data_IF_346976280467
#
_entry.id   IF_346976280467
#
_cell.length_a   1.000
_cell.length_b   1.000
_cell.length_c   1.000
_cell.angle_alpha   90.00
_cell.angle_beta   90.00
_cell.angle_gamma   90.00
#
_symmetry.space_group_name_H-M   'P 1'
#
loop_
_entity.id
_entity.type
_entity.pdbx_description
1 polymer ?
#
# COMPACT_ATOMS: atom_id res chain seq x y z
N UNK A 1 39.91 -13.20 -9.93
CA UNK A 1 39.26 -12.71 -11.53
C UNK A 1 37.85 -12.71 -11.30
N UNK A 2 37.48 -11.83 -10.43
CA UNK A 2 36.05 -11.08 -10.47
C UNK A 2 34.90 -10.44 -11.40
N UNK A 3 34.94 -11.39 -12.14
CA UNK A 3 33.71 -10.98 -13.15
C UNK A 3 32.95 -10.19 -12.40
N UNK A 4 33.16 -8.72 -12.81
CA UNK A 4 31.98 -8.12 -11.89
C UNK A 4 30.96 -7.72 -12.95
N UNK A 5 29.13 -7.98 -12.80
CA UNK A 5 28.39 -8.24 -13.89
C UNK A 5 28.36 -6.75 -14.66
N UNK A 6 27.88 -6.99 -16.08
CA UNK A 6 28.15 -5.60 -16.78
C UNK A 6 27.24 -4.44 -16.35
N UNK A 7 26.02 -4.91 -15.47
CA UNK A 7 25.41 -3.84 -14.90
C UNK A 7 26.13 -2.71 -13.81
N UNK A 8 26.84 -4.17 -12.74
CA UNK A 8 27.38 -3.37 -11.63
C UNK A 8 28.78 -2.35 -12.34
N UNK A 9 29.08 -2.67 -13.58
CA UNK A 9 30.54 -2.19 -13.90
C UNK A 9 29.65 -0.60 -14.69
N UNK A 10 28.40 -0.75 -14.80
CA UNK A 10 27.74 0.59 -15.80
C UNK A 10 27.38 1.35 -14.37
N UNK A 11 26.69 0.96 -13.57
CA UNK A 11 26.17 1.73 -12.30
C UNK A 11 27.75 2.40 -11.50
N UNK A 12 28.64 1.81 -11.84
CA UNK A 12 29.92 2.62 -11.08
C UNK A 12 30.75 3.23 -11.46
N UNK A 13 30.77 3.25 -13.10
CA UNK A 13 31.19 4.18 -13.90
C UNK A 13 30.22 5.46 -13.84
N UNK A 14 28.63 5.10 -13.71
CA UNK A 14 27.69 6.02 -13.73
C UNK A 14 27.77 7.09 -12.15
N UNK A 15 28.29 6.26 -11.38
CA UNK A 15 28.53 6.87 -9.85
C UNK A 15 29.89 7.44 -9.69
N UNK A 16 30.95 7.33 -10.36
CA UNK A 16 32.31 8.14 -10.17
C UNK A 16 32.44 9.13 -11.39
N UNK A 17 31.35 9.09 -12.01
CA UNK A 17 31.52 10.83 -13.44
C UNK A 17 30.53 11.81 -12.83
N UNK A 18 29.61 11.77 -11.67
CA UNK A 18 28.55 12.65 -11.24
C UNK A 18 29.36 13.62 -9.99
N UNK A 19 30.71 13.79 -10.06
CA UNK A 19 31.26 15.04 -9.88
C UNK A 19 31.28 16.05 -11.10
N UNK A 20 30.82 15.80 -11.88
CA UNK A 20 29.81 16.79 -13.15
C UNK A 20 28.66 16.54 -12.84
N UNK A 21 28.03 17.31 -12.65
CA UNK A 21 26.34 17.32 -13.08
C UNK A 21 26.35 17.35 -14.27
N UNK A 22 25.94 16.92 -15.13
CA UNK A 22 25.66 17.69 -16.42
C UNK A 22 24.18 17.58 -16.03
N UNK A 23 23.98 19.08 -15.95
CA UNK A 23 22.15 19.28 -16.15
C UNK A 23 21.47 18.28 -16.86
N UNK A 24 20.48 17.53 -17.06
CA UNK A 24 19.94 16.74 -18.09
C UNK A 24 19.71 18.12 -18.80
N UNK A 25 20.38 17.10 -20.97
CA UNK A 25 20.22 18.24 -21.38
C UNK A 25 19.00 18.47 -21.46
N UNK A 26 18.65 19.99 -21.70
CA UNK A 26 17.26 20.47 -21.85
C UNK A 26 16.71 20.14 -23.52
N UNK A 27 15.75 19.32 -22.89
CA UNK A 27 14.81 18.43 -24.39
C UNK A 27 14.05 19.36 -24.63
N UNK A 28 14.28 19.97 -25.59
CA UNK A 28 13.50 20.95 -26.42
C UNK A 28 11.98 20.36 -27.03
N UNK A 29 11.09 20.80 -26.17
CA UNK A 29 9.61 20.15 -26.85
C UNK A 29 9.30 20.52 -27.71
N UNK A 30 9.30 19.26 -28.74
CA UNK A 30 8.34 19.37 -30.24
C UNK A 30 6.71 19.08 -30.53
N UNK A 31 6.33 19.64 -31.09
CA UNK A 31 5.06 19.34 -31.28
C UNK A 31 5.11 18.63 -32.18
N UNK A 32 4.33 17.34 -32.12
CA UNK A 32 4.35 16.30 -32.86
C UNK A 32 2.55 16.34 -33.95
N UNK A 33 3.11 16.21 -35.15
CA UNK A 33 1.92 15.99 -35.89
C UNK A 33 0.45 15.59 -34.99
N UNK A 34 -0.22 16.57 -35.41
CA UNK A 34 -1.79 16.35 -35.25
C UNK A 34 -3.08 15.83 -36.02
N UNK A 35 -3.70 14.59 -35.88
CA UNK A 35 -4.17 14.22 -37.05
C UNK A 35 -5.87 13.83 -36.61
N UNK A 36 -6.90 14.59 -37.53
CA UNK A 36 -7.88 14.43 -37.26
C UNK A 36 -8.63 13.67 -37.72
N UNK A 37 -8.92 12.07 -37.15
CA UNK A 37 -9.91 11.36 -37.44
C UNK A 37 -11.19 11.25 -37.79
N UNK A 38 -11.82 12.41 -37.82
CA UNK A 38 -12.98 12.81 -37.79
C UNK A 38 -13.14 12.76 -39.57
N UNK A 39 -11.92 12.59 -40.59
CA UNK A 39 -12.37 12.77 -41.99
C UNK A 39 -11.77 11.21 -42.35
N UNK A 40 -11.95 10.18 -41.52
CA UNK A 40 -12.01 8.73 -42.31
C UNK A 40 -13.44 8.17 -42.18
N UNK A 41 -14.46 8.50 -42.18
CA UNK A 41 -15.72 8.02 -42.00
C UNK A 41 -16.76 9.15 -43.13
N UNK A 42 -16.48 10.22 -43.70
CA UNK A 42 -17.73 10.77 -43.86
C UNK A 42 -17.23 11.21 -45.66
N UNK A 43 -15.92 10.83 -45.97
CA UNK A 43 -15.50 11.39 -47.72
C UNK A 43 -14.17 11.00 -48.09
N UNK A 44 -14.88 10.05 -48.91
CA UNK A 44 -13.42 8.97 -50.07
C UNK A 44 -12.20 10.53 -49.96
N UNK A 45 -12.52 11.64 -50.62
CA UNK A 45 -11.04 12.27 -50.45
C UNK A 45 -10.52 12.67 -49.36
N UNK A 46 -10.97 13.15 -48.26
CA UNK A 46 -10.42 13.30 -46.78
C UNK A 46 -10.18 12.32 -46.36
N UNK A 47 -10.57 11.07 -46.67
CA UNK A 47 -10.23 9.63 -46.01
C UNK A 47 -8.37 9.35 -46.81
N UNK A 48 -8.57 9.67 -47.73
CA UNK A 48 -6.97 9.22 -48.73
C UNK A 48 -6.18 10.39 -47.88
N UNK A 49 -6.28 11.32 -47.77
CA UNK A 49 -5.60 12.74 -47.40
C UNK A 49 -5.20 12.37 -45.82
N UNK A 50 -6.43 11.64 -45.02
CA UNK A 50 -5.93 11.60 -43.65
C UNK A 50 -5.06 10.00 -43.34
N UNK A 51 -5.29 9.21 -44.22
CA UNK A 51 -4.55 8.15 -44.11
C UNK A 51 -3.01 8.36 -44.30
N UNK A 52 -2.71 9.14 -45.90
CA UNK A 52 -1.40 9.41 -46.01
C UNK A 52 -0.72 10.58 -45.29
N UNK A 53 -1.82 11.26 -44.23
CA UNK A 53 -1.10 12.17 -43.19
C UNK A 53 -0.61 11.21 -41.92
N UNK A 54 -1.08 9.90 -41.90
CA UNK A 54 -0.35 8.66 -40.61
C UNK A 54 0.46 8.56 -40.81
N UNK A 55 0.28 7.81 -42.51
CA UNK A 55 1.59 7.40 -42.77
C UNK A 55 2.96 8.43 -43.10
N UNK A 56 2.63 9.13 -43.43
CA UNK A 56 3.71 10.36 -43.26
C UNK A 56 4.09 10.25 -41.89
N UNK A 57 3.46 11.19 -41.23
CA UNK A 57 4.01 10.87 -39.90
C UNK A 57 4.39 9.68 -38.89
N UNK A 58 3.63 8.97 -39.58
CA UNK A 58 4.26 7.51 -38.90
C UNK A 58 6.03 7.08 -38.95
N UNK A 59 6.27 7.46 -40.82
CA UNK A 59 7.15 7.54 -41.45
C UNK A 59 8.67 8.01 -41.32
N UNK A 60 8.22 9.58 -40.63
CA UNK A 60 8.91 10.43 -40.46
C UNK A 60 9.32 10.83 -39.05
N UNK A 61 8.37 10.82 -38.26
CA UNK A 61 8.43 11.38 -37.08
C UNK A 61 8.29 9.33 -35.94
N UNK A 62 7.44 8.47 -36.60
CA UNK A 62 7.61 7.19 -35.96
C UNK A 62 6.54 7.63 -33.97
N UNK A 63 6.20 9.22 -34.29
CA UNK A 63 5.51 9.40 -33.57
C UNK A 63 4.14 10.27 -34.16
N UNK A 64 2.36 10.58 -33.78
CA UNK A 64 1.87 11.30 -33.81
C UNK A 64 0.62 11.56 -32.99
N UNK A 65 -0.03 12.77 -32.97
CA UNK A 65 -1.20 12.67 -31.85
C UNK A 65 -2.68 12.88 -33.13
N UNK A 66 -3.62 12.04 -32.33
CA UNK A 66 -4.73 12.20 -32.88
C UNK A 66 -6.08 12.69 -32.09
N UNK A 67 -7.04 13.35 -32.60
CA UNK A 67 -8.05 14.18 -32.19
C UNK A 67 -9.50 13.73 -33.30
N UNK A 68 -9.92 14.19 -32.58
CA UNK A 68 -11.36 13.32 -33.26
C UNK A 68 -11.72 11.63 -33.04
N UNK A 69 -11.23 11.09 -32.40
CA UNK A 69 -10.73 9.55 -32.38
C UNK A 69 -11.48 8.66 -31.92
N UNK A 70 -13.30 9.12 -31.76
CA UNK A 70 -14.05 8.70 -31.38
C UNK A 70 -14.86 8.43 -30.00
N UNK A 71 -14.13 8.14 -29.05
CA UNK A 71 -13.57 8.07 -27.52
C UNK A 71 -14.11 9.27 -27.06
N UNK A 72 -14.99 9.27 -25.91
CA UNK A 72 -15.91 10.85 -25.89
C UNK A 72 -15.07 11.08 -24.32
N UNK A 73 -14.68 12.32 -24.41
CA UNK A 73 -14.23 12.79 -22.94
C UNK A 73 -14.51 12.10 -21.72
N UNK A 74 -16.21 12.00 -21.44
CA UNK A 74 -16.26 11.39 -20.30
C UNK A 74 -15.79 9.85 -20.01
N UNK A 75 -15.73 9.13 -21.12
CA UNK A 75 -14.96 7.90 -21.09
C UNK A 75 -13.27 7.95 -20.56
N UNK A 76 -13.08 9.05 -21.36
CA UNK A 76 -10.99 10.14 -20.63
C UNK A 76 -11.56 10.35 -19.00
N UNK A 77 -12.49 10.77 -19.36
CA UNK A 77 -12.20 10.99 -17.80
C UNK A 77 -12.67 10.28 -16.61
N UNK A 78 -13.90 9.54 -16.95
CA UNK A 78 -13.99 8.29 -16.06
C UNK A 78 -12.41 7.36 -15.65
N UNK A 79 -11.94 7.26 -16.60
CA UNK A 79 -10.45 6.40 -16.84
C UNK A 79 -9.96 6.96 -15.75
N UNK A 80 -9.82 8.27 -15.86
CA UNK A 80 -9.10 9.25 -15.24
C UNK A 80 -9.60 9.09 -13.48
N UNK A 81 -10.60 9.37 -13.65
CA UNK A 81 -10.73 8.67 -12.00
C UNK A 81 -10.99 7.54 -10.94
N UNK A 82 -11.15 6.48 -12.31
CA UNK A 82 -10.74 5.51 -11.61
C UNK A 82 -9.11 5.34 -11.30
N UNK A 83 -8.44 5.87 -12.30
CA UNK A 83 -7.14 5.98 -11.77
C UNK A 83 -6.86 6.58 -10.72
N UNK A 84 -7.57 7.49 -10.26
CA UNK A 84 -7.76 7.80 -8.80
C UNK A 84 -7.61 7.09 -7.51
N UNK A 85 -8.45 5.68 -7.42
CA UNK A 85 -8.98 5.33 -7.13
C UNK A 85 -7.76 4.28 -6.85
N UNK A 86 -6.89 3.41 -7.34
CA UNK A 86 -5.66 3.05 -6.87
C UNK A 86 -4.21 3.69 -6.12
N UNK A 87 -3.89 2.80 -5.11
CA UNK A 87 -2.66 3.57 -4.24
C UNK A 87 -1.09 3.94 -4.78
N UNK A 88 -0.89 5.10 -5.13
CA UNK A 88 0.30 5.54 -5.51
C UNK A 88 1.69 5.25 -5.04
N UNK A 89 1.79 4.28 -4.59
CA UNK A 89 2.38 3.13 -3.84
C UNK A 89 3.38 1.91 -4.62
N UNK A 90 4.76 1.54 -4.17
CA UNK A 90 5.24 0.06 -4.01
C UNK A 90 5.35 -0.42 -3.04
N UNK A 91 4.42 -1.77 -3.16
CA UNK A 91 4.51 -2.79 -1.77
C UNK A 91 5.00 -3.97 -1.33
N UNK A 92 5.96 -3.95 -1.46
CA UNK A 92 6.38 -5.71 -1.03
C UNK A 92 6.07 -6.21 0.30
N UNK A 93 5.88 -7.28 0.45
CA UNK A 93 4.72 -8.10 1.58
C UNK A 93 5.85 -9.73 1.71
N UNK A 94 6.64 -9.24 2.87
CA UNK A 94 7.49 -10.73 3.55
C UNK A 94 7.05 -11.15 4.12
N UNK A 95 6.36 -12.54 4.05
CA UNK A 95 6.12 -13.41 4.93
C UNK A 95 7.51 -13.67 5.52
N UNK A 96 7.04 -14.55 7.26
CA UNK A 96 8.49 -14.57 8.26
C UNK A 96 8.64 -15.79 7.74
N UNK A 97 8.06 -16.74 7.35
CA UNK A 97 8.23 -17.90 6.45
C UNK A 97 9.11 -17.91 5.44
N UNK A 98 9.49 -16.60 4.39
CA UNK A 98 10.22 -16.89 3.73
C UNK A 98 11.26 -16.41 3.47
N UNK A 99 11.61 -15.37 4.90
CA UNK A 99 12.21 -14.69 5.05
C UNK A 99 14.09 -15.93 5.14
N UNK A 100 14.53 -17.00 5.55
CA UNK A 100 15.15 -17.69 5.50
C UNK A 100 15.50 -18.33 3.71
N UNK A 101 15.04 -18.08 2.97
CA UNK A 101 14.82 -18.24 1.60
C UNK A 101 15.03 -17.32 0.59
N UNK A 102 15.56 -16.18 1.40
CA UNK A 102 16.22 -15.04 0.72
C UNK A 102 17.69 -15.16 0.65
N UNK A 103 18.38 -16.36 -0.14
CA UNK A 103 19.39 -16.38 -0.23
C UNK A 103 20.34 -15.31 -1.33
N UNK A 104 19.64 -14.57 -2.32
CA UNK A 104 20.59 -13.70 -3.17
C UNK A 104 20.64 -12.66 -3.03
N UNK A 105 20.20 -12.34 -1.97
CA UNK A 105 20.21 -10.85 -1.02
C UNK A 105 20.40 -10.97 0.32
N UNK A 106 21.84 -11.34 1.01
CA UNK A 106 22.29 -11.44 1.75
C UNK A 106 21.96 -10.00 2.85
N UNK A 107 22.54 -9.25 2.41
CA UNK A 107 22.13 -8.07 3.47
C UNK A 107 21.00 -7.39 3.38
N UNK A 108 20.23 -7.80 2.97
CA UNK A 108 18.45 -7.45 2.74
C UNK A 108 18.10 -8.65 4.24
N UNK A 109 18.22 -9.44 3.73
CA UNK A 109 18.17 -10.92 4.18
C UNK A 109 18.47 -10.64 6.23
N UNK A 110 19.54 -9.88 6.61
CA UNK A 110 20.18 -9.86 7.61
C UNK A 110 19.65 -8.73 8.18
N UNK A 111 19.21 -7.98 7.46
CA UNK A 111 18.80 -6.53 8.03
C UNK A 111 17.34 -6.57 8.43
N UNK A 112 16.75 -7.32 7.47
CA UNK A 112 15.20 -7.71 7.36
C UNK A 112 14.99 -8.60 8.79
N UNK A 113 15.90 -9.69 9.37
CA UNK A 113 15.90 -11.07 10.19
C UNK A 113 16.31 -10.04 11.53
N UNK A 114 16.98 -9.32 11.51
CA UNK A 114 17.55 -7.95 12.90
C UNK A 114 16.13 -7.55 13.00
N UNK A 115 15.72 -6.55 11.93
CA UNK A 115 14.28 -5.95 12.77
C UNK A 115 13.28 -6.81 13.25
N UNK A 116 13.10 -8.08 12.34
CA UNK A 116 12.51 -8.66 12.54
C UNK A 116 12.33 -9.55 13.69
N UNK A 117 13.08 -9.88 14.34
CA UNK A 117 13.40 -10.31 15.51
C UNK A 117 13.43 -9.68 16.93
N UNK A 118 13.52 -8.49 16.67
CA UNK A 118 13.17 -7.25 17.85
C UNK A 118 11.52 -6.71 17.82
N UNK A 119 11.42 -6.53 16.59
CA UNK A 119 9.59 -6.06 16.22
C UNK A 119 8.83 -7.13 16.90
N UNK A 120 8.91 -8.46 16.33
CA UNK A 120 7.99 -9.57 17.03
C UNK A 120 8.03 -9.33 19.04
N UNK A 121 9.47 -9.35 19.54
CA UNK A 121 9.25 -9.66 20.79
C UNK A 121 8.54 -8.58 21.32
N UNK A 122 8.72 -6.88 20.74
CA UNK A 122 8.32 -5.46 21.12
C UNK A 122 6.51 -6.29 20.67
N UNK A 123 6.58 -6.54 19.51
CA UNK A 123 4.65 -6.59 19.91
C UNK A 123 4.15 -7.68 20.34
N UNK A 124 4.79 -9.19 20.75
CA UNK A 124 4.35 -10.03 21.82
C UNK A 124 3.96 -9.18 22.71
N UNK A 125 4.97 -8.70 23.03
CA UNK A 125 5.28 -7.58 24.98
C UNK A 125 3.89 -6.44 24.94
N UNK A 126 3.66 -5.79 23.64
CA UNK A 126 2.64 -4.81 23.96
C UNK A 126 1.46 -5.39 23.55
N UNK A 127 1.25 -6.56 23.13
CA UNK A 127 -0.16 -7.46 22.88
C UNK A 127 -0.64 -7.71 24.47
N UNK A 128 0.69 -8.51 24.82
CA UNK A 128 0.74 -9.08 26.79
C UNK A 128 0.30 -7.71 27.43
N UNK A 129 0.70 -6.65 27.63
CA UNK A 129 0.28 -5.54 28.36
C UNK A 129 -0.73 -5.06 28.07
N UNK A 130 -1.06 -5.09 26.96
CA UNK A 130 -2.34 -4.13 26.94
C UNK A 130 -3.46 -5.29 27.00
N UNK A 131 -3.30 -7.15 26.95
CA UNK A 131 -4.64 -8.39 27.41
C UNK A 131 -4.31 -8.16 28.80
N UNK A 132 -3.56 -7.89 29.48
CA UNK A 132 -3.41 -7.78 31.14
C UNK A 132 -4.80 -7.25 32.22
N UNK A 133 -5.14 -6.13 31.42
CA UNK A 133 -6.76 -5.52 32.21
C UNK A 133 -7.47 -5.75 31.77
N UNK A 134 -7.50 -6.48 30.53
CA UNK A 134 -8.36 -7.40 30.12
C UNK A 134 -9.04 -8.68 30.75
N UNK A 135 -8.18 -9.34 31.38
CA UNK A 135 -8.40 -10.55 32.11
C UNK A 135 -7.56 -11.95 30.75
N UNK A 136 -6.90 -11.67 30.05
CA UNK A 136 -6.52 -12.25 28.66
C UNK A 136 -5.21 -12.68 29.24
N UNK A 137 -5.02 -14.10 29.44
CA UNK A 137 -3.97 -14.57 29.81
C UNK A 137 -2.71 -14.61 28.77
N UNK A 138 -1.55 -13.98 29.18
CA UNK A 138 -0.19 -14.47 28.14
C UNK A 138 -0.16 -15.77 27.54
N UNK A 139 -0.83 -16.53 27.63
CA UNK A 139 -0.80 -17.78 27.05
C UNK A 139 -1.33 -17.93 26.08
N UNK A 140 -2.82 -17.42 25.96
CA UNK A 140 -2.99 -16.69 24.44
C UNK A 140 -2.35 -16.67 23.35
N UNK A 141 -1.79 -15.63 22.99
CA UNK A 141 -0.64 -14.91 22.14
C UNK A 141 0.22 -15.76 21.91
N UNK A 142 1.05 -16.64 22.79
CA UNK A 142 1.93 -17.70 22.31
C UNK A 142 1.47 -18.82 22.08
N UNK A 143 0.14 -19.12 21.88
CA UNK A 143 -0.22 -20.14 21.38
C UNK A 143 -1.14 -20.28 20.25
N UNK A 144 -2.01 -18.73 19.78
CA UNK A 144 -2.49 -18.00 18.75
C UNK A 144 -1.81 -17.53 17.82
N UNK A 145 -0.50 -16.98 17.99
CA UNK A 145 0.18 -16.23 17.42
C UNK A 145 1.35 -16.59 17.03
N UNK A 146 2.18 -18.07 16.40
CA UNK A 146 3.08 -18.24 15.89
C UNK A 146 3.74 -17.84 14.93
N UNK A 147 5.41 -17.15 15.03
CA UNK A 147 6.32 -15.98 14.47
C UNK A 147 5.31 -16.40 12.60
N UNK A 148 4.91 -17.27 12.09
CA UNK A 148 4.85 -17.34 10.59
C UNK A 148 3.45 -16.58 10.11
N UNK A 149 2.67 -16.54 11.55
CA UNK A 149 1.52 -15.91 11.22
C UNK A 149 1.58 -14.52 10.86
N UNK A 150 2.77 -13.48 11.41
CA UNK A 150 2.89 -12.21 10.60
C UNK A 150 3.74 -11.88 9.63
N UNK A 151 3.83 -11.01 9.30
CA UNK A 151 4.53 -10.50 7.66
C UNK A 151 4.65 -9.15 7.78
N UNK A 152 5.57 -8.97 7.22
CA UNK A 152 6.34 -7.00 6.98
C UNK A 152 5.41 -7.13 5.75
N UNK A 153 4.92 -5.26 5.67
CA UNK A 153 4.94 -4.74 4.58
C UNK A 153 5.56 -3.80 4.82
N UNK A 154 6.99 -3.25 3.40
CA UNK A 154 7.68 -2.44 2.77
C UNK A 154 7.38 -1.43 1.90
N UNK A 155 6.44 -0.28 2.55
CA UNK A 155 6.09 0.33 1.46
C UNK A 155 7.25 1.81 0.81
N UNK A 156 6.86 1.80 -0.80
CA UNK A 156 8.04 3.23 -0.61
C UNK A 156 6.72 3.99 -1.76
N UNK A 157 6.76 5.49 -1.95
CA UNK A 157 6.20 5.80 -2.17
C UNK A 157 6.70 7.06 -3.07
N UNK A 158 6.00 7.30 -4.13
CA UNK A 158 7.38 7.58 -5.25
C UNK A 158 6.25 9.20 -5.29
N UNK A 159 7.01 10.40 -5.43
CA UNK A 159 6.62 11.81 -5.91
C UNK A 159 5.52 11.64 -6.76
N UNK A 160 4.23 12.50 -6.87
CA UNK A 160 3.29 12.47 -7.21
C UNK A 160 2.75 13.87 -7.61
N UNK A 161 3.15 14.53 -8.55
CA UNK A 161 2.64 15.87 -9.30
C UNK A 161 1.02 15.97 -8.87
N UNK A 162 -0.09 14.97 -8.79
CA UNK A 162 -1.16 15.44 -8.40
C UNK A 162 -1.30 14.89 -7.05
N UNK A 163 -0.50 14.80 -6.62
CA UNK A 163 -0.67 14.68 -4.89
C UNK A 163 -1.60 15.07 -3.94
N UNK A 164 -2.74 16.33 -4.09
CA UNK A 164 -3.42 16.26 -3.97
C UNK A 164 -4.59 15.96 -4.09
N UNK A 165 -4.80 14.72 -4.99
CA UNK A 165 -5.75 14.49 -5.51
C UNK A 165 -5.60 12.57 -6.07
N UNK A 166 -4.47 12.07 -5.03
CA UNK A 166 -3.85 10.54 -5.10
C UNK A 166 -3.53 10.30 -4.03
N UNK A 167 -3.81 9.05 -3.27
CA UNK A 167 -3.84 8.55 -2.05
C UNK A 167 -2.40 7.34 -2.56
N UNK A 168 -1.48 8.12 -1.36
CA UNK A 168 0.04 6.74 -1.69
C UNK A 168 -0.60 5.23 -1.12
N UNK A 169 -1.60 5.08 -0.12
CA UNK A 169 -2.62 3.87 0.57
C UNK A 169 -3.79 4.63 0.83
N UNK A 170 -4.44 3.66 0.34
CA UNK A 170 -6.30 4.01 0.56
C UNK A 170 -6.88 4.00 1.88
N UNK A 171 -8.01 4.81 2.38
CA UNK A 171 -7.67 4.76 3.64
C UNK A 171 -8.75 3.34 4.00
N UNK A 172 -7.87 2.48 5.37
CA UNK A 172 -8.66 0.81 5.95
C UNK A 172 -8.29 1.21 7.14
N UNK A 173 -8.49 -0.37 7.60
CA UNK A 173 -7.81 -0.08 8.97
C UNK A 173 -7.09 -2.01 9.30
N UNK A 174 -6.23 -2.35 10.01
CA UNK A 174 -5.49 -3.61 9.77
C UNK A 174 -6.34 -4.74 10.22
N UNK A 175 -6.07 -5.90 9.71
CA UNK A 175 -6.84 -7.06 9.72
C UNK A 175 -5.89 -7.93 10.82
N UNK A 176 -4.73 -7.22 11.72
CA UNK A 176 -4.14 -7.65 12.48
C UNK A 176 -4.44 -7.50 14.41
N UNK A 177 -3.94 -7.95 14.79
CA UNK A 177 -3.51 -7.55 16.37
C UNK A 177 -3.31 -6.07 16.93
N UNK A 178 -2.03 -5.82 16.20
CA UNK A 178 -1.20 -4.93 16.42
C UNK A 178 -0.26 -5.22 15.22
N UNK A 179 -0.47 -3.36 14.76
CA UNK A 179 0.65 -2.94 13.69
C UNK A 179 1.62 -2.08 14.04
N UNK A 180 3.19 -2.43 13.75
CA UNK A 180 4.46 -1.43 14.37
C UNK A 180 5.03 -1.00 12.86
N UNK A 181 5.19 0.44 12.72
CA UNK A 181 5.02 0.91 11.55
C UNK A 181 6.75 2.18 12.16
N UNK A 182 8.05 1.77 11.59
CA UNK A 182 8.89 2.43 11.02
C UNK A 182 9.05 3.34 9.88
N UNK A 183 8.44 4.42 9.97
CA UNK A 183 8.68 5.47 9.13
C UNK A 183 10.03 6.59 8.91
N UNK A 184 9.73 6.81 7.97
CA UNK A 184 11.00 8.29 7.52
C UNK A 184 10.45 9.42 8.03
N UNK A 185 11.08 10.58 7.93
CA UNK A 185 10.97 12.04 8.28
C UNK A 185 9.86 12.71 6.93
N UNK A 186 9.25 11.62 6.00
CA UNK A 186 8.35 12.32 5.02
C UNK A 186 7.13 12.41 6.12
N UNK A 187 6.53 13.27 5.69
CA UNK A 187 4.68 13.32 6.06
C UNK A 187 3.88 12.89 5.05
N UNK A 188 3.27 11.82 5.89
CA UNK A 188 2.04 10.88 4.86
C UNK A 188 1.68 10.46 5.57
N UNK A 189 1.18 9.47 6.92
CA UNK A 189 0.81 8.86 7.35
C UNK A 189 -0.97 9.79 8.14
N UNK A 190 -1.84 9.22 7.67
CA UNK A 190 -2.97 10.00 8.34
C UNK A 190 -3.98 9.09 9.27
N UNK A 191 -4.26 9.34 10.16
CA UNK A 191 -5.28 8.98 11.04
C UNK A 191 -6.59 9.27 10.87
N UNK A 192 -7.50 8.95 11.11
CA UNK A 192 -9.23 9.93 11.04
C UNK A 192 -9.68 9.52 12.57
N UNK A 193 -10.03 10.68 13.40
CA UNK A 193 -10.29 10.80 14.60
C UNK A 193 -10.94 12.20 14.81
N UNK A 194 -12.11 11.91 15.24
CA UNK A 194 -13.17 13.15 15.59
C UNK A 194 -13.82 13.91 14.45
N UNK A 195 -14.04 12.92 13.05
CA UNK A 195 -15.05 12.71 11.76
C UNK A 195 -13.94 13.44 10.77
N UNK A 196 -12.27 13.66 11.10
CA UNK A 196 -11.12 14.28 10.17
C UNK A 196 -10.43 13.93 10.57
N UNK A 197 -9.83 14.14 9.53
CA UNK A 197 -8.02 12.97 9.15
C UNK A 197 -7.24 14.01 9.90
N UNK A 198 -6.31 13.41 10.48
CA UNK A 198 -5.16 14.20 11.38
C UNK A 198 -4.03 13.36 10.78
N UNK A 199 -2.92 14.25 10.35
CA UNK A 199 -1.76 13.80 10.04
C UNK A 199 -0.88 13.53 11.04
N UNK A 200 0.02 12.16 11.30
CA UNK A 200 1.25 11.92 11.88
C UNK A 200 1.96 12.15 12.10
N UNK A 201 3.11 13.17 12.92
CA UNK A 201 4.03 13.81 12.99
C UNK A 201 5.12 12.92 12.90
N UNK A 202 5.81 12.64 11.82
CA UNK A 202 6.93 11.90 12.02
C UNK A 202 7.85 12.34 13.20
N UNK A 203 8.42 11.00 13.77
CA UNK A 203 9.64 11.12 14.83
C UNK A 203 10.80 9.96 14.81
N UNK A 204 11.91 10.80 14.40
CA UNK A 204 12.89 9.45 14.13
C UNK A 204 13.41 8.61 15.27
N UNK A 205 12.86 8.94 16.63
CA UNK A 205 12.94 7.75 17.70
C UNK A 205 11.80 6.97 18.03
N UNK A 206 11.09 7.44 17.26
CA UNK A 206 9.86 6.28 17.71
C UNK A 206 9.14 5.55 17.02
N UNK A 207 8.80 4.08 16.92
CA UNK A 207 7.91 3.59 16.21
C UNK A 207 6.66 3.97 16.34
N UNK A 208 5.30 4.07 15.37
CA UNK A 208 3.83 3.92 15.60
C UNK A 208 3.37 2.40 15.72
N UNK A 209 2.66 2.26 16.57
CA UNK A 209 1.84 1.17 17.19
C UNK A 209 0.21 1.84 16.74
N UNK A 210 -0.29 0.72 16.09
CA UNK A 210 -1.75 1.00 15.32
C UNK A 210 -2.68 -0.66 15.90
N UNK A 211 -3.57 -0.11 16.95
CA UNK A 211 -4.79 -1.35 16.81
C UNK A 211 -5.38 -2.17 15.77
N UNK A 212 -4.84 -3.28 15.26
CA UNK A 212 -6.10 -3.69 14.41
C UNK A 212 -7.49 -4.26 15.08
N UNK A 213 -8.09 -4.27 13.90
CA UNK A 213 -9.82 -5.34 13.95
C UNK A 213 -9.65 -6.27 14.81
N UNK A 214 -8.62 -7.08 15.12
CA UNK A 214 -8.99 -8.44 15.51
C UNK A 214 -8.57 -8.23 17.32
N UNK A 215 -8.12 -7.01 17.68
CA UNK A 215 -7.66 -7.13 18.90
C UNK A 215 -9.03 -5.67 19.23
N UNK A 216 -9.35 -5.10 18.51
CA UNK A 216 -10.40 -4.62 18.83
C UNK A 216 -11.72 -5.34 19.59
N UNK A 217 -11.71 -6.34 18.57
CA UNK A 217 -12.75 -7.74 18.97
C UNK A 217 -12.39 -8.18 19.69
N UNK A 218 -11.28 -8.72 19.89
CA UNK A 218 -11.16 -9.17 21.29
C UNK A 218 -10.91 -9.00 22.37
N UNK A 219 -10.91 -7.35 22.72
CA UNK A 219 -10.72 -6.32 24.13
C UNK A 219 -12.10 -5.77 24.33
N UNK A 220 -13.78 -6.47 23.12
CA UNK A 220 -15.09 -6.17 22.89
C UNK A 220 -15.37 -4.48 23.18
N UNK A 221 -13.61 -4.09 21.78
CA UNK A 221 -14.28 -2.90 21.48
C UNK A 221 -13.32 -1.97 22.42
N UNK A 222 -12.65 -2.12 23.54
CA UNK A 222 -12.32 -1.53 24.25
C UNK A 222 -11.10 -0.76 23.67
N UNK A 223 -10.36 -1.16 22.76
CA UNK A 223 -8.68 -0.75 22.05
C UNK A 223 -9.79 -0.52 21.04
N UNK A 224 -9.60 0.21 20.34
CA UNK A 224 -10.18 0.82 19.08
C UNK A 224 -9.21 0.95 17.40
N UNK A 225 -9.72 -0.06 16.15
CA UNK A 225 -8.90 0.00 14.99
C UNK A 225 -9.33 0.97 14.45
N UNK A 226 -8.71 1.81 14.62
CA UNK A 226 -8.95 3.49 13.97
C UNK A 226 -7.88 3.41 11.89
N UNK A 227 -9.36 3.95 11.70
CA UNK A 227 -8.93 4.13 9.86
C UNK A 227 -7.79 5.06 9.70
N UNK A 228 -6.67 4.88 9.05
CA UNK A 228 -6.00 5.39 8.22
C UNK A 228 -5.94 5.46 6.99
N UNK A 229 -4.22 6.11 6.16
CA UNK A 229 -4.33 6.51 4.92
C UNK A 229 -2.84 6.78 4.95
N UNK A 230 -2.59 7.02 3.83
CA UNK A 230 -1.38 7.62 3.45
C UNK A 230 -1.62 8.56 2.07
N UNK A 231 -1.13 9.89 2.58
CA UNK A 231 -0.59 10.61 1.65
C UNK A 231 -0.01 10.93 0.97
N UNK A 232 0.39 11.01 -0.57
CA UNK A 232 1.70 11.01 -1.11
C UNK A 232 2.07 12.56 -1.14
N UNK A 233 3.13 13.04 -1.56
CA UNK A 233 3.96 14.03 -1.84
C UNK A 233 4.38 14.41 -3.21
N UNK A 234 4.90 15.44 -3.53
CA UNK A 234 4.94 16.06 -4.89
C UNK A 234 6.54 16.30 -4.85
N UNK A 235 7.55 15.95 -4.45
CA UNK A 235 8.55 16.37 -4.22
C UNK A 235 9.83 14.80 -4.13
N UNK A 236 9.05 14.90 -2.95
CA UNK A 236 10.28 13.52 -1.89
C UNK A 236 9.41 12.15 -1.88
N UNK A 237 10.37 11.22 -2.17
CA UNK A 237 9.72 9.63 -2.16
C UNK A 237 9.68 9.88 -0.42
N UNK A 238 8.52 8.76 0.36
CA UNK A 238 8.17 8.29 1.06
C UNK A 238 9.06 6.60 1.31
N UNK A 239 9.30 6.49 2.63
CA UNK A 239 9.57 5.09 2.65
C UNK A 239 8.92 4.82 4.43
N UNK A 240 8.60 3.53 4.07
CA UNK A 240 7.69 3.10 5.33
C UNK A 240 7.97 1.05 5.82
N UNK A 241 8.00 0.40 6.69
CA UNK A 241 8.09 -0.60 7.28
C UNK A 241 7.36 -0.71 8.28
N UNK A 242 6.16 -1.96 7.60
CA UNK A 242 4.90 -2.10 8.77
C UNK A 242 5.28 -3.65 9.52
N UNK A 243 4.85 -3.70 10.34
CA UNK A 243 5.07 -5.27 10.93
C UNK A 243 3.35 -6.06 11.76
N UNK A 244 3.12 -6.62 10.79
CA UNK A 244 1.51 -7.25 11.16
C UNK A 244 1.82 -8.25 12.07
N UNK A 245 1.20 -8.16 13.54
CA UNK A 245 1.17 -9.12 14.65
C UNK A 245 -0.25 -9.53 14.09
N UNK A 246 0.06 -10.93 13.61
CA UNK A 246 -1.04 -11.67 13.57
C UNK A 246 -1.37 -12.85 14.24
N UNK A 247 -2.61 -13.37 14.76
CA UNK A 247 -2.77 -14.81 14.76
C UNK A 247 -2.70 -15.62 14.04
N UNK A 248 -3.08 -16.91 14.03
CA UNK A 248 -2.89 -18.30 13.23
C UNK A 248 -4.61 -17.86 12.52
N UNK A 249 -4.96 -18.44 11.61
CA UNK A 249 -5.91 -18.38 10.65
C UNK A 249 -7.06 -19.08 11.72
N UNK A 250 -6.75 -20.19 12.74
CA UNK A 250 -8.04 -20.50 13.26
C UNK A 250 -7.81 -20.09 14.53
N UNK A 251 -7.09 -18.99 15.25
CA UNK A 251 -7.10 -18.63 16.28
C UNK A 251 -8.65 -17.92 16.45
N UNK A 252 -9.47 -18.31 17.86
CA UNK A 252 -10.82 -18.02 18.33
C UNK A 252 -10.18 -16.30 18.62
N UNK A 253 -10.85 -15.60 18.12
CA UNK A 253 -11.81 -14.54 18.56
C UNK A 253 -12.85 -13.76 19.18
N UNK A 254 -12.67 -13.92 20.65
CA UNK A 254 -13.59 -13.75 21.47
C UNK A 254 -13.90 -12.78 22.77
N UNK A 255 -14.78 -11.70 23.20
CA UNK A 255 -13.95 -11.33 24.32
C UNK A 255 -14.07 -12.38 25.61
N UNK A 256 -13.42 -12.24 26.44
CA UNK A 256 -13.30 -12.63 27.62
C UNK A 256 -13.80 -12.23 28.52
N UNK A 257 -14.33 -10.85 28.77
CA UNK A 257 -15.19 -10.25 29.35
C UNK A 257 -16.39 -11.21 30.17
N UNK A 258 -16.16 -10.49 31.52
CA UNK A 258 -17.17 -11.67 32.53
C UNK A 258 -18.21 -10.41 32.76
N UNK A 259 -18.15 -9.43 32.62
CA UNK A 259 -19.30 -8.08 33.42
C UNK A 259 -19.91 -7.48 32.46
N UNK A 260 -19.09 -7.23 31.14
CA UNK A 260 -20.11 -6.40 30.25
C UNK A 260 -20.13 -7.59 28.76
N UNK A 261 -21.09 -7.32 28.47
CA UNK A 261 -21.97 -8.25 27.17
C UNK A 261 -21.41 -7.57 26.39
N UNK A 262 -20.90 -9.43 25.46
CA UNK A 262 -20.40 -9.58 24.22
C UNK A 262 -20.43 -8.32 23.51
N UNK A 263 -19.79 -7.03 22.83
CA UNK A 263 -20.12 -6.71 21.68
C UNK A 263 -19.86 -7.26 19.93
N UNK A 264 -19.22 -8.32 20.13
CA UNK A 264 -19.12 -9.05 18.58
C UNK A 264 -19.53 -10.58 18.65
N UNK A 265 -20.05 -11.58 18.16
CA UNK A 265 -19.71 -12.72 17.73
C UNK A 265 -18.49 -13.30 18.42
N UNK A 266 -18.29 -14.42 18.57
CA UNK A 266 -17.48 -15.19 18.38
C UNK A 266 -16.92 -15.39 16.68
N UNK A 267 -15.58 -15.64 16.60
CA UNK A 267 -14.99 -16.12 15.19
C UNK A 267 -13.73 -15.81 14.65
N UNK A 268 -13.27 -16.99 14.08
CA UNK A 268 -11.57 -16.99 13.84
C UNK A 268 -11.31 -15.90 12.11
N UNK A 269 -10.08 -15.67 12.59
CA UNK A 269 -9.75 -15.37 11.45
C UNK A 269 -9.63 -15.35 10.28
N UNK A 270 -9.64 -16.72 10.28
CA UNK A 270 -10.63 -17.50 8.97
C UNK A 270 -11.47 -17.09 8.30
N UNK A 271 -12.88 -16.65 9.43
CA UNK A 271 -14.15 -16.50 8.69
C UNK A 271 -14.04 -14.84 8.42
N UNK A 272 -13.24 -14.12 9.42
CA UNK A 272 -13.28 -12.73 9.30
C UNK A 272 -12.38 -12.58 7.66
N UNK A 273 -11.53 -12.79 7.58
CA UNK A 273 -10.72 -13.11 5.91
C UNK A 273 -11.80 -13.18 4.74
N UNK A 274 -12.39 -14.22 4.64
CA UNK A 274 -13.22 -15.17 3.93
C UNK A 274 -14.69 -13.99 4.00
N UNK A 275 -15.17 -13.11 5.42
CA UNK A 275 -16.21 -12.29 4.92
C UNK A 275 -15.45 -11.02 4.20
N UNK A 276 -14.41 -10.51 4.38
CA UNK A 276 -13.92 -9.22 3.60
C UNK A 276 -13.60 -9.28 2.65
N UNK A 277 -13.16 -10.95 2.03
CA UNK A 277 -12.74 -11.34 0.93
C UNK A 277 -14.47 -11.02 -0.03
N UNK A 278 -15.24 -12.02 0.60
CA UNK A 278 -16.42 -11.39 0.20
C UNK A 278 -17.22 -10.02 0.06
N UNK A 279 -16.95 -9.06 0.76
CA UNK A 279 -17.67 -7.73 1.35
C UNK A 279 -16.54 -7.22 -0.02
N UNK A 280 -15.13 -6.70 -0.31
CA UNK A 280 -15.02 -6.53 -1.22
C UNK A 280 -15.09 -7.21 -2.85
N UNK A 281 -15.36 -8.23 -2.87
CA UNK A 281 -15.92 -9.04 -4.33
C UNK A 281 -17.35 -8.11 -4.54
N UNK A 282 -18.01 -7.85 -3.39
CA UNK A 282 -19.60 -7.56 -3.27
C UNK A 282 -19.64 -5.32 -3.67
N UNK A 283 -18.79 -5.01 -2.86
CA UNK A 283 -19.06 -4.05 -2.48
C UNK A 283 -18.13 -3.34 -2.83
N UNK A 284 -16.90 -3.70 -3.51
CA UNK A 284 -15.72 -3.37 -3.76
C UNK A 284 -15.14 -2.52 -2.52
N UNK A 285 -15.20 -3.12 -1.06
CA UNK A 285 -14.84 -2.36 -0.06
C UNK A 285 -15.14 -3.46 1.30
N UNK A 286 -14.24 -3.25 2.14
CA UNK A 286 -14.03 -4.15 3.56
C UNK A 286 -15.13 -3.44 4.51
N UNK A 287 -15.99 -4.23 4.68
CA UNK A 287 -17.17 -3.93 5.57
C UNK A 287 -16.63 -3.94 7.24
N UNK A 288 -15.74 -5.23 7.32
CA UNK A 288 -15.26 -4.95 8.93
C UNK A 288 -16.05 -5.54 9.94
N UNK A 289 -15.45 -5.73 11.22
CA UNK A 289 -16.06 -5.76 12.46
C UNK A 289 -17.60 -5.60 12.83
N UNK A 290 -18.49 -4.71 11.86
CA UNK A 290 -19.40 -4.78 12.03
C UNK A 290 -20.63 -5.58 11.41
N UNK A 291 -19.80 -7.03 10.71
CA UNK A 291 -20.26 -8.07 9.80
C UNK A 291 -20.54 -8.93 10.91
N UNK A 292 -19.13 -8.58 12.30
CA UNK A 292 -19.60 -9.78 13.38
C UNK A 292 -20.25 -8.83 14.29
N UNK A 293 -20.62 -8.19 14.48
CA UNK A 293 -21.15 -7.37 15.57
C UNK A 293 -22.71 -8.37 16.24
N UNK A 294 -23.12 -7.63 17.13
CA UNK A 294 -24.65 -8.54 17.63
C UNK A 294 -25.49 -7.36 17.18
N UNK A 295 -25.30 -5.96 17.39
CA UNK A 295 -25.68 -4.88 17.16
C UNK A 295 -25.85 -4.54 15.32
N UNK A 296 -26.88 -5.23 14.65
CA UNK A 296 -26.90 -4.92 13.54
C UNK A 296 -27.66 -3.61 13.06
N UNK A 297 -27.20 -2.67 13.38
CA UNK A 297 -27.78 -1.34 12.76
C UNK A 297 -27.05 -0.87 11.62
#
# INVERSE_FOLDING_TARGET
MDFEPPFQRACKSFLQNTTKINKHPEVEECELPVIDLSHLNFDPMNREKCINEIAEAASQWGFFQVVNHGISQEVLNSIKDEQKKFSWSEAFHISMADIPSMNEHKSLRSTIEAFVKNVSDLAKSLAEILAQPLGIESSYFKENCPPRTSFLRLNRYSPCPFSSQVLGLCSHTDTAFLTIVHQDEVRGLELFNGGRWIGVKPNPEALVVNIGDLFEALSNGIYKSIKHRVVTNQEVERFSVAYFYCPSFDAVIQSRSTTDPAVYKSFTLREFKHQTQRDVEELGEKVGLSRFSFDRK
#
